data_IF_410943429364
#
_entry.id   IF_410943429364
#
_cell.length_a   1.000
_cell.length_b   1.000
_cell.length_c   1.000
_cell.angle_alpha   90.00
_cell.angle_beta   90.00
_cell.angle_gamma   90.00
#
_symmetry.space_group_name_H-M   'P 1'
#
loop_
_entity.id
_entity.type
_entity.pdbx_description
1 polymer ?
#
# COMPACT_ATOMS: atom_id res chain seq x y z
N UNK A 1 24.29 -41.19 20.53
CA UNK A 1 25.42 -39.75 20.59
C UNK A 1 24.65 -39.06 19.92
N UNK A 2 25.15 -38.99 18.73
CA UNK A 2 25.56 -37.95 17.14
C UNK A 2 24.35 -37.58 16.71
N UNK A 3 23.24 -38.74 16.34
CA UNK A 3 21.89 -38.57 16.21
C UNK A 3 21.04 -37.30 16.77
N UNK A 4 21.08 -37.74 18.03
CA UNK A 4 20.54 -37.08 19.21
C UNK A 4 20.72 -35.34 19.40
N UNK A 5 21.98 -35.40 19.09
CA UNK A 5 23.16 -34.01 18.88
C UNK A 5 22.14 -33.34 17.85
N UNK A 6 22.52 -34.20 16.59
CA UNK A 6 21.86 -33.46 15.19
C UNK A 6 20.37 -32.70 15.50
N UNK A 7 19.56 -34.01 16.00
CA UNK A 7 18.50 -33.49 15.80
C UNK A 7 18.13 -32.26 17.31
N UNK A 8 18.31 -32.25 18.46
CA UNK A 8 18.75 -31.21 19.34
C UNK A 8 19.55 -29.73 18.47
N UNK A 9 20.04 -30.22 17.55
CA UNK A 9 20.59 -28.33 16.29
C UNK A 9 19.43 -27.99 15.71
N UNK A 10 18.53 -29.12 15.09
CA UNK A 10 17.57 -28.69 14.27
C UNK A 10 16.24 -27.81 14.59
N UNK A 11 16.19 -28.96 15.91
CA UNK A 11 14.89 -28.46 17.01
C UNK A 11 15.39 -27.05 17.27
N UNK A 12 16.34 -26.55 17.50
CA UNK A 12 16.79 -24.94 17.85
C UNK A 12 16.71 -24.50 17.17
N UNK A 13 16.63 -24.77 15.87
CA UNK A 13 16.94 -23.65 13.97
C UNK A 13 15.44 -23.47 14.25
N UNK A 14 14.77 -24.81 14.01
CA UNK A 14 13.22 -24.73 13.60
C UNK A 14 12.40 -23.47 14.91
N UNK A 15 12.85 -23.73 15.53
CA UNK A 15 12.46 -23.34 17.34
C UNK A 15 12.52 -21.30 16.86
N UNK A 16 13.58 -21.23 16.94
CA UNK A 16 13.99 -19.93 16.07
C UNK A 16 13.21 -19.41 15.01
N UNK A 17 13.27 -20.26 13.79
CA UNK A 17 12.43 -19.60 13.18
C UNK A 17 10.95 -19.57 13.50
N UNK A 18 10.73 -20.26 14.12
CA UNK A 18 9.03 -19.91 14.62
C UNK A 18 8.81 -18.96 15.54
N UNK A 19 9.95 -18.60 16.34
CA UNK A 19 9.75 -17.35 17.03
C UNK A 19 10.30 -16.09 16.25
N UNK A 20 11.22 -16.21 14.69
CA UNK A 20 10.71 -15.21 14.30
C UNK A 20 9.45 -14.83 12.96
N UNK A 21 9.20 -16.30 13.30
CA UNK A 21 7.91 -15.98 12.20
C UNK A 21 6.90 -15.01 13.04
N UNK A 22 6.44 -15.79 14.32
CA UNK A 22 5.31 -15.12 14.95
C UNK A 22 5.80 -13.36 15.35
N UNK A 23 6.66 -12.95 15.84
CA UNK A 23 7.42 -11.60 15.39
C UNK A 23 6.88 -10.60 14.20
N UNK A 24 7.27 -11.54 13.01
CA UNK A 24 7.22 -10.92 11.82
C UNK A 24 4.73 -10.78 11.69
N UNK A 25 4.29 -11.75 11.88
CA UNK A 25 2.79 -11.64 12.12
C UNK A 25 2.86 -10.64 13.12
N UNK A 26 3.23 -10.70 14.46
CA UNK A 26 2.63 -9.75 15.10
C UNK A 26 2.59 -8.12 14.91
N UNK A 27 4.14 -8.01 14.40
CA UNK A 27 4.49 -6.51 14.04
C UNK A 27 4.33 -6.22 12.74
N UNK A 28 4.18 -6.89 11.71
CA UNK A 28 3.30 -6.78 10.86
C UNK A 28 1.31 -6.04 10.93
N UNK A 29 1.11 -6.98 11.42
CA UNK A 29 -0.48 -6.68 12.14
C UNK A 29 -0.66 -5.07 12.63
N UNK A 30 0.75 -4.78 13.66
CA UNK A 30 0.84 -3.47 14.01
C UNK A 30 0.97 -2.39 13.21
N UNK A 31 1.86 -2.46 12.11
CA UNK A 31 2.15 -1.89 10.94
C UNK A 31 1.03 -1.52 10.29
N UNK A 32 -0.03 -2.16 9.60
CA UNK A 32 -0.90 -2.45 9.42
C UNK A 32 -2.60 -1.63 9.91
N UNK A 33 -2.39 -1.98 11.67
CA UNK A 33 -3.66 -1.06 12.04
C UNK A 33 -2.94 0.65 12.15
N UNK A 34 -1.52 1.20 12.05
CA UNK A 34 -1.16 2.50 12.19
C UNK A 34 -1.44 2.89 10.72
N UNK A 35 -1.09 1.88 9.38
CA UNK A 35 -1.36 2.38 8.17
C UNK A 35 -3.10 2.60 7.96
N UNK A 36 -3.81 2.04 8.72
CA UNK A 36 -5.68 2.11 8.67
C UNK A 36 -5.84 3.57 9.51
N UNK A 37 -5.03 4.04 10.35
CA UNK A 37 -5.26 5.00 11.17
C UNK A 37 -5.05 5.95 10.08
N UNK A 38 -3.79 6.12 9.86
CA UNK A 38 -3.21 7.44 9.20
C UNK A 38 -3.89 7.76 7.33
N UNK A 39 -4.25 6.43 6.80
CA UNK A 39 -5.03 6.56 5.84
C UNK A 39 -6.56 7.01 5.93
N UNK A 40 -7.23 6.88 7.23
CA UNK A 40 -8.68 7.52 7.87
C UNK A 40 -8.30 8.73 8.12
N UNK A 41 -6.99 8.98 8.85
CA UNK A 41 -6.69 10.53 9.09
C UNK A 41 -6.85 11.63 7.21
N UNK A 42 -5.88 10.86 6.91
CA UNK A 42 -5.96 11.68 4.94
C UNK A 42 -7.06 11.99 4.62
N UNK A 43 -8.10 10.82 4.85
CA UNK A 43 -9.24 11.00 4.27
C UNK A 43 -10.21 12.42 4.92
N UNK A 44 -10.00 12.53 6.34
CA UNK A 44 -10.31 13.49 7.07
C UNK A 44 -9.79 15.07 7.40
N UNK A 45 -8.40 15.16 5.89
CA UNK A 45 -7.68 15.93 6.01
C UNK A 45 -6.96 16.09 7.25
N UNK A 46 -6.64 15.36 7.98
CA UNK A 46 -6.25 15.36 9.28
C UNK A 46 -4.51 14.79 9.30
N UNK A 47 -4.09 14.75 8.33
CA UNK A 47 -2.53 14.80 7.88
C UNK A 47 -1.68 14.32 9.20
N UNK A 48 -1.64 13.22 9.64
CA UNK A 48 -0.44 13.15 11.09
C UNK A 48 1.60 12.17 10.47
N UNK A 49 2.20 13.46 9.66
CA UNK A 49 3.59 13.11 9.45
C UNK A 49 4.16 11.72 10.21
N UNK A 50 3.76 12.74 11.98
CA UNK A 50 4.79 11.68 12.83
C UNK A 50 4.18 10.12 12.97
N UNK A 51 2.99 9.99 12.48
CA UNK A 51 2.71 8.59 12.18
C UNK A 51 2.80 7.83 11.54
N UNK A 52 3.24 8.76 9.96
CA UNK A 52 3.61 8.07 8.79
C UNK A 52 5.23 7.99 9.15
N UNK A 53 5.76 8.61 9.83
CA UNK A 53 7.78 8.57 9.83
C UNK A 53 7.16 6.91 10.87
N UNK A 54 6.61 7.35 11.61
CA UNK A 54 6.46 6.10 12.83
C UNK A 54 6.38 5.01 11.97
N UNK A 55 5.95 4.43 11.04
CA UNK A 55 5.37 3.06 10.39
C UNK A 55 6.25 2.75 9.50
N UNK A 56 7.21 3.82 8.84
CA UNK A 56 8.82 3.86 8.37
C UNK A 56 9.36 3.01 8.92
N UNK A 57 9.79 3.56 10.45
CA UNK A 57 10.83 3.04 11.09
C UNK A 57 10.48 1.89 11.58
N UNK A 58 8.76 1.50 11.49
CA UNK A 58 8.44 -0.11 12.52
C UNK A 58 9.10 -0.98 11.16
N UNK A 59 8.84 -0.65 9.92
CA UNK A 59 9.35 -1.34 8.51
C UNK A 59 10.57 -1.60 8.52
N UNK A 60 11.62 -0.69 8.93
CA UNK A 60 13.11 -0.98 8.96
C UNK A 60 13.50 -1.95 9.91
N UNK A 61 12.77 -1.59 11.04
CA UNK A 61 12.93 -2.33 12.76
C UNK A 61 12.63 -4.06 12.40
N UNK A 62 11.66 -3.78 11.22
CA UNK A 62 10.59 -5.52 11.16
C UNK A 62 11.76 -6.04 10.23
N UNK A 63 12.46 -5.34 9.27
CA UNK A 63 13.37 -6.08 8.07
C UNK A 63 14.54 -6.60 8.80
N UNK A 64 15.37 -5.55 9.49
CA UNK A 64 16.21 -6.16 10.73
C UNK A 64 16.33 -6.68 11.38
N UNK A 65 15.23 -7.16 11.81
CA UNK A 65 15.20 -8.25 12.96
C UNK A 65 14.87 -9.41 12.06
N UNK A 66 14.35 -9.89 10.94
CA UNK A 66 14.21 -10.77 10.21
C UNK A 66 15.36 -11.10 9.17
N UNK A 67 16.59 -10.11 9.56
CA UNK A 67 17.84 -10.43 8.38
C UNK A 67 18.21 -11.67 8.34
N UNK A 68 18.52 -12.03 9.76
CA UNK A 68 18.79 -14.00 9.69
C UNK A 68 17.22 -14.79 8.52
N UNK A 69 16.47 -14.16 8.37
CA UNK A 69 15.23 -14.86 8.06
C UNK A 69 14.85 -14.41 6.82
N UNK A 70 15.85 -14.53 5.88
CA UNK A 70 15.31 -13.64 4.21
C UNK A 70 13.93 -14.34 3.77
N UNK A 71 13.49 -15.28 4.04
CA UNK A 71 12.03 -16.26 3.62
C UNK A 71 10.97 -15.44 4.21
N UNK A 72 10.80 -14.81 5.70
CA UNK A 72 9.80 -14.12 6.62
C UNK A 72 10.28 -12.74 5.96
N UNK A 73 11.25 -12.13 5.37
CA UNK A 73 11.15 -10.88 4.97
C UNK A 73 9.93 -10.82 3.65
N UNK A 74 10.04 -11.29 2.56
CA UNK A 74 9.29 -11.48 1.72
C UNK A 74 8.29 -12.98 1.63
N UNK A 75 7.60 -12.85 3.03
CA UNK A 75 6.63 -13.47 3.48
C UNK A 75 5.20 -13.01 3.28
N UNK A 76 4.04 -13.37 3.23
CA UNK A 76 3.01 -12.85 2.99
C UNK A 76 2.50 -11.64 4.07
N UNK A 77 3.24 -11.69 5.14
CA UNK A 77 2.46 -10.99 6.53
C UNK A 77 3.51 -9.58 6.43
N UNK A 78 5.06 -9.66 6.49
CA UNK A 78 5.86 -8.85 5.90
C UNK A 78 5.16 -7.82 4.47
N UNK A 79 5.30 -8.97 3.55
CA UNK A 79 4.77 -8.41 1.58
C UNK A 79 3.22 -7.56 2.28
N UNK A 80 2.22 -7.77 2.97
CA UNK A 80 0.98 -7.17 3.61
C UNK A 80 1.63 -5.78 3.99
N UNK A 81 2.51 -5.50 4.54
CA UNK A 81 2.32 -4.85 5.70
C UNK A 81 3.39 -3.08 4.91
N UNK A 82 4.30 -3.97 4.43
CA UNK A 82 5.41 -3.11 3.33
C UNK A 82 3.86 -2.24 2.16
N UNK A 83 3.15 -3.12 1.53
CA UNK A 83 1.84 -2.58 0.41
C UNK A 83 0.96 -1.49 1.16
N UNK A 84 0.84 -2.07 2.55
CA UNK A 84 -0.03 -0.98 2.96
C UNK A 84 0.45 0.44 3.50
N UNK A 85 1.88 0.17 3.99
CA UNK A 85 2.91 1.26 3.81
C UNK A 85 3.11 2.08 2.67
N UNK A 86 3.10 1.34 1.15
CA UNK A 86 3.10 2.13 0.38
C UNK A 86 1.92 2.74 -0.33
N UNK A 87 0.93 2.38 -0.11
CA UNK A 87 -0.62 3.00 -0.07
C UNK A 87 -0.46 3.74 0.55
N UNK A 88 -0.44 3.80 2.10
CA UNK A 88 -0.41 5.24 2.83
C UNK A 88 0.49 6.72 2.27
N UNK A 89 1.51 6.30 2.17
CA UNK A 89 2.91 7.12 1.55
C UNK A 89 2.21 7.45 -0.17
N UNK A 90 2.12 6.96 -0.65
CA UNK A 90 1.51 7.57 -2.17
C UNK A 90 0.22 8.07 -2.33
N UNK A 91 -0.46 7.60 -1.15
CA UNK A 91 -1.68 8.05 -1.28
C UNK A 91 -1.54 10.07 -0.50
N UNK A 92 -0.42 9.95 0.73
CA UNK A 92 -0.37 10.95 1.27
C UNK A 92 0.41 11.77 0.35
N UNK A 93 1.68 11.54 -0.92
CA UNK A 93 1.79 12.27 -1.81
C UNK A 93 1.10 12.57 -2.77
N UNK A 94 0.43 11.63 -3.29
CA UNK A 94 -0.71 12.20 -4.24
C UNK A 94 -1.71 13.07 -3.90
N UNK A 95 -2.19 13.11 -2.41
CA UNK A 95 -2.60 14.15 -1.59
C UNK A 95 -2.48 15.66 -1.72
N UNK A 96 -1.05 15.40 -1.72
CA UNK A 96 -0.01 17.03 -1.76
C UNK A 96 0.52 17.22 -2.88
N UNK A 97 0.48 16.67 -4.41
CA UNK A 97 0.92 17.18 -5.81
C UNK A 97 2.22 16.95 -5.32
N UNK A 98 3.02 16.44 -4.73
CA UNK A 98 4.24 15.22 -4.77
C UNK A 98 4.70 14.85 -5.55
N UNK A 99 5.98 14.50 -6.07
CA UNK A 99 6.78 13.49 -6.54
C UNK A 99 7.03 12.38 -5.59
N UNK A 100 6.76 11.17 -6.72
CA UNK A 100 5.96 10.12 -5.52
C UNK A 100 7.45 9.07 -5.14
N UNK A 101 7.61 8.86 -3.88
CA UNK A 101 9.09 8.66 -3.31
C UNK A 101 9.26 7.16 -4.06
N UNK A 102 10.57 6.58 -4.63
CA UNK A 102 10.77 5.47 -4.71
C UNK A 102 10.63 4.26 -4.40
N UNK A 103 10.64 2.77 -4.64
CA UNK A 103 10.43 1.51 -3.70
C UNK A 103 11.85 1.55 -2.78
N UNK A 104 12.90 1.93 -3.29
CA UNK A 104 14.03 2.27 -2.50
C UNK A 104 14.28 3.35 -1.29
N UNK A 105 13.65 4.53 -1.16
CA UNK A 105 13.36 5.67 -0.82
C UNK A 105 12.35 4.91 0.30
N UNK A 106 11.73 4.15 0.34
CA UNK A 106 10.80 3.87 1.49
C UNK A 106 11.16 2.64 1.90
N UNK A 107 12.61 1.59 1.44
CA UNK A 107 12.81 0.64 1.93
C UNK A 107 12.40 -0.14 2.03
N UNK A 108 11.61 -1.03 0.82
CA UNK A 108 9.65 -1.81 0.71
C UNK A 108 10.59 -2.57 -0.41
N UNK A 109 10.11 -3.54 -0.82
CA UNK A 109 10.40 -3.94 -2.26
C UNK A 109 9.42 -3.43 -3.23
N UNK A 110 10.32 -3.56 -4.42
CA UNK A 110 9.31 -3.04 -5.68
C UNK A 110 7.79 -3.61 -5.89
N UNK A 111 7.67 -5.05 -5.42
CA UNK A 111 6.12 -5.38 -5.41
C UNK A 111 5.20 -4.63 -4.48
N UNK A 112 5.99 -4.80 -3.26
CA UNK A 112 5.23 -4.33 -2.35
C UNK A 112 4.49 -2.44 -2.97
N UNK A 113 5.57 -1.98 -3.27
CA UNK A 113 5.41 -0.31 -4.23
C UNK A 113 4.27 -0.29 -5.29
N UNK A 114 4.35 -1.58 -6.34
CA UNK A 114 3.76 -1.15 -7.46
C UNK A 114 2.38 -1.90 -6.75
N UNK A 115 2.08 -2.93 -6.06
CA UNK A 115 0.81 -3.15 -5.50
C UNK A 115 0.12 -1.91 -4.75
N UNK A 116 0.35 -1.45 -3.87
CA UNK A 116 0.02 0.07 -3.00
C UNK A 116 -0.11 0.92 -4.06
N UNK A 117 0.86 1.31 -5.18
CA UNK A 117 0.52 2.23 -6.12
C UNK A 117 -1.15 1.62 -6.44
N UNK A 118 -1.49 0.57 -6.86
CA UNK A 118 -3.03 0.07 -7.59
C UNK A 118 -3.79 0.44 -5.87
N UNK A 119 -3.59 0.33 -4.75
CA UNK A 119 -4.34 0.28 -4.34
C UNK A 119 -5.22 2.26 -3.88
N UNK A 120 -3.80 2.55 -3.58
CA UNK A 120 -3.83 4.15 -3.69
C UNK A 120 -5.25 4.84 -4.27
N UNK A 121 -4.90 4.01 -5.91
CA UNK A 121 -5.94 4.58 -6.76
C UNK A 121 -7.38 4.52 -6.09
N UNK A 122 -7.29 3.63 -5.56
CA UNK A 122 -9.03 3.15 -4.77
C UNK A 122 -9.13 4.39 -3.97
N UNK A 123 -8.22 4.77 -2.65
CA UNK A 123 -8.45 5.86 -2.28
C UNK A 123 -8.55 7.18 -2.47
N UNK A 124 -7.73 7.18 -3.64
CA UNK A 124 -8.52 8.97 -4.22
C UNK A 124 -9.42 8.98 -4.76
N UNK A 125 -10.13 7.96 -5.23
CA UNK A 125 -11.47 7.56 -6.05
C UNK A 125 -12.18 7.68 -4.52
N UNK A 126 -12.11 7.47 -3.48
CA UNK A 126 -12.46 7.40 -2.54
C UNK A 126 -12.99 9.26 -2.00
N UNK A 127 -11.69 9.57 -1.75
CA UNK A 127 -12.16 11.35 -1.90
C UNK A 127 -12.30 11.95 -2.97
N UNK A 128 -12.25 11.34 -4.42
CA UNK A 128 -13.26 11.72 -5.85
C UNK A 128 -14.65 11.90 -5.37
N UNK A 129 -15.30 10.70 -4.82
CA UNK A 129 -16.56 10.54 -4.35
C UNK A 129 -16.88 11.55 -3.45
N UNK A 130 -16.24 11.88 -2.14
CA UNK A 130 -16.40 12.77 -1.82
C UNK A 130 -16.85 14.22 -1.86
N UNK A 131 -15.67 14.42 -2.41
CA UNK A 131 -15.42 15.96 -3.37
C UNK A 131 -17.18 15.55 -3.79
N UNK A 132 -17.65 14.71 -4.65
CA UNK A 132 -18.83 15.20 -5.65
C UNK A 132 -20.02 15.02 -4.53
N UNK A 133 -20.09 14.42 -3.36
CA UNK A 133 -20.71 14.61 -2.91
C UNK A 133 -21.14 15.73 -2.07
N UNK A 134 -20.05 16.92 -2.09
CA UNK A 134 -19.43 18.42 -1.60
C UNK A 134 -19.67 19.65 -2.48
N UNK A 135 -20.55 18.52 -3.55
CA UNK A 135 -20.31 19.63 -5.06
C UNK A 135 -19.17 20.03 -4.94
N UNK A 136 -18.12 20.17 -4.67
CA UNK A 136 -16.84 20.56 -5.01
C UNK A 136 -16.18 19.47 -6.69
N UNK A 137 -16.53 20.18 -7.52
CA UNK A 137 -16.44 19.56 -9.04
C UNK A 137 -15.18 19.96 -9.08
N UNK A 138 -14.57 20.69 -9.02
CA UNK A 138 -12.96 20.88 -9.28
C UNK A 138 -11.81 19.95 -8.53
N UNK A 139 -12.12 20.22 -7.25
CA UNK A 139 -11.35 18.92 -6.40
C UNK A 139 -11.73 17.61 -7.16
N UNK A 140 -12.95 17.15 -7.39
CA UNK A 140 -13.18 16.04 -8.06
C UNK A 140 -12.51 15.66 -9.40
N UNK A 141 -12.65 16.68 -10.02
CA UNK A 141 -11.53 17.05 -11.22
C UNK A 141 -9.89 16.80 -11.17
N UNK A 142 -9.82 17.14 -10.11
CA UNK A 142 -8.07 17.28 -9.95
C UNK A 142 -7.90 15.82 -9.82
N UNK A 143 -8.59 15.29 -8.56
CA UNK A 143 -7.98 13.99 -8.28
C UNK A 143 -8.43 12.75 -9.01
N UNK A 144 -9.56 13.03 -9.97
CA UNK A 144 -9.79 11.89 -10.95
C UNK A 144 -8.60 11.85 -11.85
N UNK A 145 -7.96 13.37 -12.19
CA UNK A 145 -6.40 13.73 -13.09
C UNK A 145 -5.52 12.96 -12.40
N UNK A 146 -5.31 13.04 -11.13
CA UNK A 146 -4.55 12.23 -10.62
C UNK A 146 -4.48 10.70 -10.65
N UNK A 147 -5.93 10.19 -10.40
CA UNK A 147 -5.77 8.80 -10.74
C UNK A 147 -5.53 8.02 -11.95
N UNK A 148 -6.05 9.02 -12.82
CA UNK A 148 -5.90 9.00 -14.62
C UNK A 148 -4.49 8.57 -14.79
N UNK A 149 -3.58 9.59 -14.09
CA UNK A 149 -1.66 9.29 -14.69
C UNK A 149 -1.51 7.92 -13.80
N UNK A 150 -1.67 7.82 -12.53
CA UNK A 150 -1.30 6.67 -11.97
C UNK A 150 -2.13 5.59 -12.62
N UNK A 151 -2.66 5.61 -13.24
CA UNK A 151 -3.49 4.25 -13.49
C UNK A 151 -2.58 3.67 -14.78
N UNK A 152 -2.59 4.71 -16.01
CA UNK A 152 -1.56 4.87 -16.76
C UNK A 152 -0.11 4.39 -16.61
N UNK A 153 0.09 4.21 -15.66
CA UNK A 153 1.70 4.30 -14.87
C UNK A 153 1.45 3.01 -14.31
N UNK A 154 0.37 2.47 -13.68
CA UNK A 154 0.10 1.00 -13.38
C UNK A 154 -0.18 0.31 -14.70
N UNK A 155 -0.55 0.71 -15.29
CA UNK A 155 -0.66 -0.34 -16.71
C UNK A 155 0.34 -0.34 -17.29
N UNK A 156 1.50 0.22 -17.78
CA UNK A 156 3.12 -0.24 -18.02
C UNK A 156 3.49 -1.36 -17.70
N UNK A 157 3.13 -1.68 -16.38
CA UNK A 157 3.86 -2.97 -15.72
C UNK A 157 3.07 -4.44 -16.81
N UNK A 158 4.27 -5.21 -17.30
CA UNK A 158 4.14 -6.71 -17.75
C UNK A 158 4.75 -7.37 -16.66
N UNK A 159 4.74 -7.58 -15.88
CA UNK A 159 4.68 -8.67 -15.04
C UNK A 159 4.58 -9.69 -14.68
N UNK A 160 4.98 -10.95 -14.50
CA UNK A 160 4.46 -12.71 -14.24
C UNK A 160 3.93 -12.60 -12.69
N UNK A 161 2.53 -12.85 -12.97
CA UNK A 161 1.73 -13.19 -11.38
C UNK A 161 2.92 -13.57 -10.00
N UNK A 162 3.71 -14.18 -10.48
CA UNK A 162 4.56 -15.22 -9.62
C UNK A 162 5.46 -14.38 -9.45
N UNK A 163 6.03 -12.77 -9.28
CA UNK A 163 6.73 -12.24 -9.16
C UNK A 163 6.11 -10.79 -8.27
N UNK A 164 4.88 -10.34 -9.08
CA UNK A 164 3.74 -9.75 -8.33
C UNK A 164 2.68 -9.45 -9.04
N UNK A 165 1.60 -10.11 -8.27
CA UNK A 165 0.62 -10.56 -8.78
C UNK A 165 -0.52 -9.21 -9.08
N UNK A 166 0.18 -8.23 -10.53
CA UNK A 166 -0.28 -6.60 -10.83
C UNK A 166 -2.08 -7.50 -11.68
N UNK A 167 -1.76 -8.18 -12.44
CA UNK A 167 -2.79 -8.33 -13.04
C UNK A 167 -4.47 -7.87 -12.45
N UNK A 168 -4.80 -8.42 -11.64
CA UNK A 168 -5.90 -8.58 -10.76
C UNK A 168 -5.90 -6.89 -10.31
N UNK A 169 -4.82 -6.53 -10.10
CA UNK A 169 -4.99 -4.81 -9.69
C UNK A 169 -5.58 -4.40 -10.72
N UNK A 170 -4.55 -4.12 -11.73
CA UNK A 170 -4.68 -3.49 -13.08
C UNK A 170 -6.19 -3.72 -13.85
N UNK A 171 -7.17 -4.85 -13.82
CA UNK A 171 -8.32 -4.80 -13.87
C UNK A 171 -9.35 -4.28 -12.57
N UNK A 172 -8.82 -4.30 -11.38
CA UNK A 172 -9.80 -3.20 -10.36
C UNK A 172 -9.56 -2.16 -10.97
N UNK A 173 -8.69 -1.43 -11.00
CA UNK A 173 -8.13 -0.02 -11.33
C UNK A 173 -9.02 0.39 -12.22
N UNK A 174 -8.52 -0.92 -13.53
CA UNK A 174 -9.37 0.00 -15.11
C UNK A 174 -11.23 0.24 -14.86
N UNK A 175 -11.58 -0.62 -14.36
CA UNK A 175 -12.81 -0.88 -13.53
C UNK A 175 -13.60 0.31 -12.44
N UNK A 176 -11.90 0.94 -11.64
CA UNK A 176 -12.47 1.94 -10.89
C UNK A 176 -12.35 3.49 -11.88
N UNK A 177 -11.41 3.06 -12.70
CA UNK A 177 -11.25 4.12 -13.20
C UNK A 177 -12.57 4.68 -14.86
N UNK A 178 -13.20 3.52 -15.03
CA UNK A 178 -14.50 3.80 -16.17
C UNK A 178 -15.66 4.38 -15.14
N UNK A 179 -16.05 3.55 -13.73
CA UNK A 179 -16.85 4.48 -13.24
C UNK A 179 -16.32 5.79 -12.38
N UNK A 180 -15.35 6.14 -12.60
CA UNK A 180 -15.10 7.30 -11.80
C UNK A 180 -15.45 8.18 -13.27
N UNK A 181 -15.10 7.79 -13.86
CA UNK A 181 -15.15 8.68 -15.11
C UNK A 181 -16.71 8.94 -15.74
N UNK A 182 -17.28 7.93 -15.64
CA UNK A 182 -19.12 8.04 -15.52
C UNK A 182 -19.68 8.73 -14.48
N UNK A 183 -18.93 8.54 -13.11
CA UNK A 183 -19.37 9.52 -11.93
C UNK A 183 -19.59 11.22 -11.91
N UNK A 184 -18.39 11.18 -12.82
CA UNK A 184 -17.77 12.49 -12.83
C UNK A 184 -18.29 13.12 -14.39
N UNK A 185 -18.52 12.42 -15.32
CA UNK A 185 -19.32 13.31 -16.37
C UNK A 185 -20.64 13.58 -16.17
N UNK A 186 -21.17 12.44 -15.39
CA UNK A 186 -22.76 12.92 -14.74
C UNK A 186 -22.68 14.05 -13.94
N UNK A 187 -22.37 14.63 -13.22
CA UNK A 187 -21.54 15.26 -12.10
C UNK A 187 -21.49 16.70 -12.53
N UNK A 188 -20.69 16.76 -13.89
CA UNK A 188 -20.22 18.15 -14.58
C UNK A 188 -22.06 18.45 -15.59
N UNK A 189 -22.73 17.26 -15.71
CA UNK A 189 -24.18 17.10 -16.93
C UNK A 189 -25.10 18.26 -15.66
N UNK A 190 -25.37 17.59 -14.58
CA UNK A 190 -26.05 18.07 -13.16
C UNK A 190 -25.76 19.41 -13.22
N UNK A 191 -24.15 19.87 -12.90
CA UNK A 191 -23.89 21.17 -12.45
C UNK A 191 -24.25 22.61 -13.53
N UNK A 192 -24.30 21.86 -14.89
CA UNK A 192 -24.85 22.62 -15.92
C UNK A 192 -26.17 23.10 -15.95
N UNK A 193 -27.21 22.28 -15.24
CA UNK A 193 -28.49 22.53 -15.33
C UNK A 193 -29.25 23.36 -14.18
N UNK A 194 -28.51 23.82 -13.34
CA UNK A 194 -28.47 24.69 -12.45
C UNK A 194 -27.62 26.01 -12.28
#
# INVERSE_FOLDING_TARGET
>A
MQLMELISEVERALSDEERASDLAFEESRKIIRKTKKAIHGLHLGQRDPELIDSISSDIAGLVEALAGYPRLVFGADVSSAMMEFAETVLYDYSLQGKELPSYSDLEITPAAWAMGLADCIGELRRDMLTALVNDDLARAEELFATMDELCDALMTFDIKDSVAPLRRKQDIARGIMERSRTDLATAKIMSKVH
#
